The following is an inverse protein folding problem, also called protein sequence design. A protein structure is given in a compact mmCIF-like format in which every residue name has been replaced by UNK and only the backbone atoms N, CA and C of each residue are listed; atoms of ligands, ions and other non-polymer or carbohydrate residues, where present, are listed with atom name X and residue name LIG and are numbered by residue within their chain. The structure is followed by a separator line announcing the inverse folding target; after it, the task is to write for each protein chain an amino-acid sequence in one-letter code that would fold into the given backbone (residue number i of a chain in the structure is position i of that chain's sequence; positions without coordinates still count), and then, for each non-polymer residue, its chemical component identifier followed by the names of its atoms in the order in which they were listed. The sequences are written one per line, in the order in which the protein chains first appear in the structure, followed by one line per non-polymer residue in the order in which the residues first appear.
data_IF_619741154837
#
_entry.id   IF_619741154837
#
_cell.length_a   1.000
_cell.length_b   1.000
_cell.length_c   1.000
_cell.angle_alpha   90.00
_cell.angle_beta   90.00
_cell.angle_gamma   90.00
#
_symmetry.space_group_name_H-M   'P 1'
#
loop_
_entity.id
_entity.type
_entity.pdbx_description
1 polymer ?
#
# COMPACT_ATOMS: atom_id res chain seq x y z
N UNK A 1 -11.31 29.24 -11.15
CA UNK A 1 -11.90 29.05 -9.64
C UNK A 1 -11.04 28.33 -8.89
N UNK A 2 -11.93 28.39 -7.00
CA UNK A 2 -11.46 27.75 -5.93
C UNK A 2 -11.23 25.99 -6.27
N UNK A 3 -10.38 25.42 -6.24
CA UNK A 3 -10.47 23.73 -5.99
C UNK A 3 -10.11 23.44 -4.69
N UNK A 4 -11.08 22.35 -4.29
CA UNK A 4 -11.08 21.61 -2.99
C UNK A 4 -9.54 20.88 -3.44
N UNK A 5 -8.44 20.70 -2.54
CA UNK A 5 -7.50 20.67 -2.32
C UNK A 5 -7.46 19.71 -1.20
N UNK A 6 -7.33 18.48 -1.06
CA UNK A 6 -6.67 17.62 0.08
C UNK A 6 -5.63 17.71 0.53
N UNK A 7 -4.88 17.83 1.76
CA UNK A 7 -4.04 18.55 2.91
C UNK A 7 -3.23 17.24 3.38
N UNK A 8 -1.78 16.53 3.41
CA UNK A 8 -1.68 15.55 4.35
C UNK A 8 -0.52 15.65 4.78
N UNK A 9 -0.36 15.48 5.68
CA UNK A 9 0.73 15.95 6.93
C UNK A 9 2.02 14.79 6.91
N UNK A 10 2.96 15.15 6.43
CA UNK A 10 4.05 14.25 6.48
C UNK A 10 5.06 14.39 7.57
N UNK A 11 5.21 13.41 8.36
CA UNK A 11 6.38 13.65 9.35
C UNK A 11 7.71 13.12 9.10
N UNK A 12 8.59 14.05 8.94
CA UNK A 12 9.76 13.46 8.85
C UNK A 12 10.88 13.27 10.03
N UNK A 13 11.41 11.76 10.58
CA UNK A 13 11.29 11.54 11.76
C UNK A 13 12.55 10.77 11.10
N UNK A 14 14.36 11.22 11.94
CA UNK A 14 15.34 10.94 11.30
C UNK A 14 16.41 11.26 12.72
N UNK A 15 16.97 10.56 13.38
CA UNK A 15 18.57 11.27 13.60
C UNK A 15 19.34 12.02 13.69
N UNK A 16 20.03 12.69 14.45
CA UNK A 16 21.23 14.00 13.75
C UNK A 16 21.91 13.62 12.54
N UNK A 17 22.41 11.89 12.58
CA UNK A 17 23.37 12.14 11.28
C UNK A 17 23.11 11.88 9.67
N UNK A 18 21.45 12.19 10.29
CA UNK A 18 20.72 12.20 8.89
C UNK A 18 20.23 13.61 8.51
N UNK A 19 20.28 14.70 9.11
CA UNK A 19 19.23 15.94 9.53
C UNK A 19 19.09 16.77 8.07
N UNK A 20 20.70 16.55 7.50
CA UNK A 20 21.06 16.90 6.17
C UNK A 20 20.03 16.56 4.96
N UNK A 21 19.52 15.04 5.17
CA UNK A 21 18.68 14.77 4.02
C UNK A 21 17.04 15.75 4.23
N UNK A 22 16.80 15.86 5.19
CA UNK A 22 15.78 16.72 5.75
C UNK A 22 15.10 17.51 4.68
N UNK A 23 16.20 18.65 4.61
CA UNK A 23 15.93 19.55 3.27
C UNK A 23 16.43 18.95 2.13
N UNK A 24 16.35 17.98 1.63
CA UNK A 24 16.71 17.93 0.19
C UNK A 24 15.11 16.85 -0.23
N UNK A 25 14.35 16.34 1.69
CA UNK A 25 13.45 15.73 1.19
C UNK A 25 11.81 16.56 1.11
N UNK A 26 12.45 17.39 1.73
CA UNK A 26 11.61 18.94 2.00
C UNK A 26 11.40 18.90 0.52
N UNK A 27 12.76 19.30 -0.18
CA UNK A 27 12.32 20.23 -1.72
C UNK A 27 11.83 18.85 -2.68
N UNK A 28 12.19 17.99 -1.97
CA UNK A 28 11.47 16.71 -3.27
C UNK A 28 9.87 16.90 -3.00
N UNK A 29 9.45 16.89 -1.80
CA UNK A 29 7.87 16.99 -1.55
C UNK A 29 7.56 18.24 -2.47
N UNK A 30 8.26 19.45 -1.78
CA UNK A 30 8.03 20.34 -3.01
C UNK A 30 7.83 20.09 -4.40
N UNK A 31 8.27 19.43 -5.36
CA UNK A 31 8.64 19.16 -6.37
C UNK A 31 7.63 18.02 -6.66
N UNK A 32 7.69 16.95 -5.68
CA UNK A 32 6.16 16.11 -6.07
C UNK A 32 4.85 16.86 -6.09
N UNK A 33 4.56 17.96 -5.06
CA UNK A 33 3.40 19.00 -4.73
C UNK A 33 2.96 19.76 -6.28
N UNK A 34 4.41 20.23 -6.58
CA UNK A 34 4.11 21.00 -8.23
C UNK A 34 3.84 20.47 -9.45
N UNK A 35 4.06 18.83 -9.46
CA UNK A 35 3.87 18.23 -10.48
C UNK A 35 2.66 17.40 -10.24
N UNK A 36 2.30 16.02 -9.48
CA UNK A 36 1.79 15.10 -9.54
C UNK A 36 0.55 15.91 -8.42
N UNK A 37 0.87 16.15 -7.53
CA UNK A 37 0.27 16.94 -6.63
C UNK A 37 -1.00 17.99 -7.24
N UNK A 38 -0.25 18.60 -7.75
CA UNK A 38 -1.13 20.03 -8.56
C UNK A 38 -2.48 19.10 -9.54
N UNK A 39 -1.88 17.76 -10.33
CA UNK A 39 -2.50 17.41 -11.03
C UNK A 39 -4.08 16.48 -10.33
N UNK A 40 -3.53 16.22 -9.23
CA UNK A 40 -4.34 14.96 -8.04
C UNK A 40 -5.10 16.07 -7.23
N UNK A 41 -5.08 17.47 -7.14
CA UNK A 41 -5.59 18.28 -6.31
C UNK A 41 -4.78 17.67 -4.55
N UNK A 42 -4.04 17.27 -4.78
CA UNK A 42 -3.10 16.95 -3.31
C UNK A 42 -2.39 17.88 -2.83
N UNK A 43 -2.16 18.16 -1.88
CA UNK A 43 -0.41 18.73 -1.52
C UNK A 43 -0.29 18.17 0.01
N UNK A 44 0.97 17.70 -0.40
CA UNK A 44 1.80 17.15 1.42
C UNK A 44 2.38 18.21 1.96
N UNK A 45 2.64 18.49 2.86
CA UNK A 45 3.09 19.29 3.99
C UNK A 45 4.01 18.47 4.87
N UNK A 46 5.52 18.79 4.83
CA UNK A 46 6.48 18.29 5.71
C UNK A 46 6.32 18.88 6.95
N UNK A 47 6.13 17.89 7.93
CA UNK A 47 6.53 18.07 9.65
C UNK A 47 7.86 17.94 10.07
N UNK A 48 8.16 18.65 10.78
CA UNK A 48 9.56 18.25 11.54
C UNK A 48 9.77 18.96 12.42
N UNK A 49 10.44 17.97 13.83
CA UNK A 49 9.90 18.69 15.25
C UNK A 49 10.70 19.73 15.24
N UNK A 50 12.10 20.18 14.12
CA UNK A 50 12.91 21.67 14.28
C UNK A 50 12.13 23.13 14.04
N UNK A 51 11.33 22.30 13.34
CA UNK A 51 10.08 23.40 12.48
C UNK A 51 8.76 23.92 12.92
N UNK A 52 8.50 23.03 13.49
CA UNK A 52 7.15 23.09 13.92
C UNK A 52 6.08 22.67 14.75
N UNK A 53 7.48 22.50 16.39
CA UNK A 53 7.10 22.39 17.63
C UNK A 53 7.29 23.55 18.38
N UNK A 54 6.51 23.72 19.27
CA UNK A 54 6.23 25.30 19.75
C UNK A 54 6.84 24.54 21.57
N UNK A 55 7.16 25.64 22.11
CA UNK A 55 7.42 25.97 23.14
C UNK A 55 6.40 25.22 24.30
N UNK A 56 6.41 24.22 24.87
CA UNK A 56 5.31 23.93 26.02
C UNK A 56 6.13 22.93 27.41
N UNK A 57 5.21 23.27 28.09
CA UNK A 57 5.78 22.55 29.61
C UNK A 57 4.52 21.93 30.48
N UNK A 58 5.15 21.01 31.58
CA UNK A 58 3.72 20.03 31.76
C UNK A 58 4.25 18.02 31.57
N UNK A 59 4.93 18.27 30.60
CA UNK A 59 5.40 16.66 30.34
C UNK A 59 6.51 16.46 29.74
N UNK A 60 6.78 15.38 29.70
CA UNK A 60 8.67 15.03 28.98
C UNK A 60 8.14 15.51 27.84
N UNK A 61 9.68 15.99 27.29
CA UNK A 61 10.24 16.56 25.63
C UNK A 61 9.05 15.51 24.27
N UNK A 62 9.18 14.21 24.70
CA UNK A 62 8.86 13.06 23.79
C UNK A 62 7.46 13.34 23.79
N UNK A 63 6.71 13.15 24.59
CA UNK A 63 5.22 13.05 24.74
C UNK A 63 4.74 14.66 24.00
N UNK A 64 5.43 15.76 24.22
CA UNK A 64 4.65 16.77 23.89
C UNK A 64 4.84 16.93 22.48
N UNK A 65 6.22 16.17 21.96
CA UNK A 65 6.17 16.35 20.17
C UNK A 65 4.90 15.47 19.98
N UNK A 66 5.24 14.69 20.61
CA UNK A 66 4.03 13.03 19.87
C UNK A 66 2.87 13.92 19.33
N UNK A 67 2.30 14.39 20.77
CA UNK A 67 0.98 15.77 20.47
C UNK A 67 0.87 16.30 20.09
N UNK A 68 2.00 17.49 19.57
CA UNK A 68 1.86 18.22 19.11
C UNK A 68 2.36 18.04 16.91
N UNK A 69 2.49 16.59 17.30
CA UNK A 69 3.39 16.86 15.29
C UNK A 69 2.87 15.31 14.79
N UNK A 70 3.44 13.62 15.85
CA UNK A 70 3.00 13.30 15.37
C UNK A 70 1.91 12.74 15.32
N UNK A 71 1.19 12.97 16.33
CA UNK A 71 -0.78 12.11 16.38
C UNK A 71 -1.30 13.25 15.28
N UNK A 72 -0.81 14.18 14.95
CA UNK A 72 -1.59 15.05 13.80
C UNK A 72 -1.07 14.63 12.56
N UNK A 73 0.34 13.98 12.11
CA UNK A 73 0.48 13.86 10.73
C UNK A 73 0.02 12.44 10.68
N UNK A 74 -0.40 12.30 8.85
CA UNK A 74 -1.26 11.28 8.39
C UNK A 74 -0.19 10.32 7.59
N UNK A 75 1.56 10.76 7.40
CA UNK A 75 2.20 9.47 7.39
C UNK A 75 3.16 10.03 7.85
N UNK A 76 4.41 9.28 8.14
CA UNK A 76 5.78 9.68 7.97
C UNK A 76 6.44 8.74 7.39
N UNK A 77 7.69 9.63 7.16
CA UNK A 77 9.21 8.88 6.94
C UNK A 77 10.31 8.96 7.69
N UNK A 78 10.46 7.48 7.95
CA UNK A 78 11.71 7.40 8.86
C UNK A 78 13.16 7.14 8.10
N UNK A 79 14.20 8.05 8.64
CA UNK A 79 15.29 7.36 8.17
C UNK A 79 16.51 7.20 9.07
N UNK A 80 17.20 6.06 9.04
CA UNK A 80 18.54 5.79 9.57
C UNK A 80 19.55 5.46 8.72
N UNK A 81 20.48 5.72 9.29
CA UNK A 81 21.98 5.85 8.65
C UNK A 81 22.94 4.84 10.06
N UNK A 82 23.81 5.80 10.87
CA UNK A 82 24.63 4.91 11.47
C UNK A 82 23.81 5.02 13.09
N UNK A 83 23.46 6.78 13.48
CA UNK A 83 22.88 6.73 15.15
C UNK A 83 21.51 6.06 15.03
N UNK A 84 20.69 5.29 16.17
CA UNK A 84 19.47 5.30 16.68
C UNK A 84 18.41 6.42 17.12
N UNK A 85 19.40 7.42 17.63
CA UNK A 85 18.89 8.32 18.56
C UNK A 85 18.95 8.11 19.94
N UNK A 86 18.08 9.00 20.43
CA UNK A 86 18.59 9.45 21.96
C UNK A 86 17.21 8.38 22.70
N UNK A 87 17.63 7.60 23.94
CA UNK A 87 16.70 7.05 24.54
C UNK A 87 15.30 8.02 25.15
N UNK A 88 14.50 7.41 25.02
CA UNK A 88 13.12 7.93 25.51
C UNK A 88 12.78 7.21 26.75
N UNK A 89 11.60 7.72 27.79
CA UNK A 89 11.27 6.71 28.23
C UNK A 89 10.99 5.26 28.02
N UNK A 90 10.00 5.22 27.02
CA UNK A 90 9.66 3.84 26.39
C UNK A 90 10.10 3.29 25.26
N UNK A 91 11.35 4.00 24.86
CA UNK A 91 12.00 3.32 23.83
C UNK A 91 13.13 3.52 23.38
N UNK A 92 13.99 3.14 22.46
CA UNK A 92 15.44 2.72 22.60
C UNK A 92 15.62 4.67 21.73
N UNK A 93 14.96 4.92 21.28
CA UNK A 93 15.18 6.30 21.10
C UNK A 93 13.67 6.83 20.01
N UNK A 94 14.00 8.34 20.27
CA UNK A 94 12.24 9.43 19.45
C UNK A 94 12.10 8.94 18.50
N UNK A 95 12.76 8.67 17.30
CA UNK A 95 12.72 8.28 16.20
C UNK A 95 11.80 6.92 16.05
N UNK A 96 12.26 5.83 16.60
CA UNK A 96 11.98 4.59 17.08
C UNK A 96 10.34 4.80 17.18
N UNK A 97 10.17 5.47 18.50
CA UNK A 97 8.77 6.14 19.03
C UNK A 97 7.86 6.56 18.33
N UNK A 98 8.70 7.45 17.43
CA UNK A 98 7.45 8.16 16.36
C UNK A 98 7.11 7.60 15.33
N UNK A 99 8.06 6.46 15.11
CA UNK A 99 8.04 5.50 13.80
C UNK A 99 6.49 4.14 14.59
N UNK A 100 6.91 3.71 15.81
CA UNK A 100 6.11 2.99 16.50
C UNK A 100 4.51 3.35 16.58
N UNK A 101 4.69 4.85 16.98
CA UNK A 101 3.48 5.33 17.09
C UNK A 101 2.77 5.15 16.12
N UNK A 102 3.48 5.91 15.13
CA UNK A 102 2.40 5.80 13.67
C UNK A 102 1.92 4.54 12.99
N UNK A 103 2.98 3.79 13.40
CA UNK A 103 2.47 2.23 12.84
C UNK A 103 0.92 1.27 14.03
N UNK A 104 1.15 1.68 15.06
CA UNK A 104 0.39 1.83 15.95
C UNK A 104 -0.89 1.92 15.46
N UNK A 105 -1.33 3.34 15.14
CA UNK A 105 -2.35 4.65 14.50
C UNK A 105 -2.65 3.58 13.16
N UNK A 106 -1.96 2.63 12.63
CA UNK A 106 -2.33 2.34 11.50
C UNK A 106 -1.96 3.35 10.06
N UNK A 107 -1.08 4.14 10.49
CA UNK A 107 -0.54 5.48 9.07
C UNK A 107 0.25 4.56 8.95
N UNK A 108 0.45 5.36 7.20
CA UNK A 108 1.52 5.12 6.23
C UNK A 108 2.66 5.50 6.91
N UNK A 109 3.71 4.31 6.74
CA UNK A 109 5.43 5.05 6.98
C UNK A 109 6.26 4.32 6.02
N UNK A 110 6.95 5.13 5.21
CA UNK A 110 7.96 5.07 4.83
C UNK A 110 9.46 4.93 5.53
N UNK A 111 9.86 3.69 5.27
CA UNK A 111 11.22 3.86 6.14
C UNK A 111 12.03 3.19 5.06
N UNK A 112 13.69 4.11 4.90
CA UNK A 112 14.78 3.99 4.60
C UNK A 112 15.90 3.57 5.72
N UNK A 113 16.98 2.61 4.90
CA UNK A 113 18.38 2.61 6.07
C UNK A 113 19.30 2.98 4.80
N UNK A 114 20.22 4.35 5.33
CA UNK A 114 21.18 4.27 4.05
C UNK A 114 22.14 3.46 4.79
N UNK A 115 23.14 3.15 3.83
CA UNK A 115 24.14 2.19 3.71
C UNK A 115 25.73 2.61 2.80
N UNK A 116 26.04 4.43 3.22
CA UNK A 116 26.74 4.81 2.66
C UNK A 116 28.49 4.19 3.68
N UNK A 117 29.27 4.63 2.64
CA UNK A 117 30.30 4.40 3.70
C UNK A 117 30.46 5.11 4.58
N UNK A 118 30.92 4.83 5.61
CA UNK A 118 32.19 5.50 6.52
C UNK A 118 32.87 4.74 7.55
N UNK A 119 34.02 5.27 7.84
CA UNK A 119 34.71 4.57 8.37
C UNK A 119 34.52 4.12 9.35
N UNK A 120 34.58 2.83 9.56
CA UNK A 120 34.66 2.27 11.30
C UNK A 120 34.76 2.59 12.53
N UNK A 121 36.51 3.40 12.29
CA UNK A 121 36.63 4.34 14.02
C UNK A 121 35.45 5.32 14.33
N UNK A 122 34.47 5.83 13.08
CA UNK A 122 33.48 6.57 13.54
C UNK A 122 32.09 6.11 13.55
N UNK A 123 32.00 5.25 13.81
CA UNK A 123 30.52 3.62 13.98
C UNK A 123 30.48 3.81 15.63
N UNK A 124 29.62 4.34 16.45
CA UNK A 124 28.63 4.14 16.98
C UNK A 124 28.45 2.87 17.38
N UNK A 125 29.37 1.65 17.76
CA UNK A 125 28.45 0.61 17.63
C UNK A 125 27.34 -0.14 18.56
N UNK A 126 26.81 0.92 19.59
CA UNK A 126 25.61 0.47 20.13
C UNK A 126 24.39 0.94 19.55
N UNK A 127 24.81 2.25 19.06
CA UNK A 127 23.50 2.92 18.47
C UNK A 127 23.42 1.98 16.86
N UNK A 128 24.38 1.50 16.25
CA UNK A 128 24.30 0.50 15.35
C UNK A 128 23.96 -0.56 15.54
N UNK A 129 24.18 -1.22 16.37
CA UNK A 129 23.55 -2.53 16.63
C UNK A 129 21.72 -2.32 17.10
N UNK A 130 21.32 -1.31 17.55
CA UNK A 130 19.82 -0.61 18.04
C UNK A 130 19.14 -0.73 16.26
N UNK A 131 19.74 -0.12 15.20
CA UNK A 131 19.23 -0.17 14.01
C UNK A 131 19.11 -1.68 13.85
N UNK A 132 20.10 -2.15 13.44
CA UNK A 132 19.99 -3.59 12.98
C UNK A 132 19.23 -4.30 13.62
N UNK A 133 18.53 -4.08 14.85
CA UNK A 133 17.45 -4.87 15.91
C UNK A 133 16.31 -4.40 15.21
N UNK A 134 16.22 -3.02 14.95
CA UNK A 134 14.95 -2.59 14.85
C UNK A 134 14.73 -3.00 13.42
N UNK A 135 15.91 -2.64 12.58
CA UNK A 135 15.35 -3.41 10.74
C UNK A 135 14.82 -4.63 10.77
N UNK A 136 15.58 -5.54 11.89
CA UNK A 136 14.92 -7.02 11.82
C UNK A 136 13.76 -7.18 12.68
N UNK A 137 13.54 -6.76 13.57
CA UNK A 137 12.04 -6.62 14.00
C UNK A 137 10.88 -6.57 13.00
N UNK A 138 11.19 -5.34 12.35
CA UNK A 138 10.58 -5.04 11.00
C UNK A 138 10.37 -6.04 9.94
N UNK A 139 11.23 -6.73 9.62
CA UNK A 139 11.44 -7.57 8.34
C UNK A 139 10.00 -8.34 7.87
N UNK A 140 9.02 -8.59 8.58
CA UNK A 140 8.16 -9.42 8.73
C UNK A 140 6.55 -8.48 8.68
N UNK A 141 7.12 -7.45 8.93
CA UNK A 141 5.83 -6.55 9.37
C UNK A 141 5.60 -5.79 7.44
N UNK A 142 6.62 -5.19 7.03
CA UNK A 142 6.61 -4.27 6.10
C UNK A 142 7.96 -4.80 4.83
N UNK A 143 7.48 -3.20 4.08
CA UNK A 143 8.76 -3.55 2.88
C UNK A 143 9.45 -2.29 3.76
N UNK A 144 10.38 -2.10 3.52
CA UNK A 144 11.80 -0.90 3.78
C UNK A 144 12.91 -1.09 2.73
N UNK A 145 13.87 -0.16 2.10
CA UNK A 145 15.00 -0.22 1.61
C UNK A 145 15.36 0.69 2.24
N UNK A 146 16.74 -0.90 1.83
CA UNK A 146 18.77 0.11 2.05
C UNK A 146 18.92 0.73 1.14
N UNK A 147 19.69 1.93 1.04
CA UNK A 147 19.78 2.87 0.17
C UNK A 147 21.17 3.66 0.36
N UNK A 148 21.76 3.39 -1.02
CA UNK A 148 23.62 3.96 -1.21
C UNK A 148 23.57 5.07 -0.47
N UNK A 149 23.30 6.27 -1.01
CA UNK A 149 23.33 7.82 -1.04
C UNK A 149 21.99 8.54 -0.70
N UNK A 150 22.56 9.97 -0.28
CA UNK A 150 21.02 10.38 0.03
C UNK A 150 20.05 10.80 -1.36
N UNK A 151 21.14 10.83 -2.57
CA UNK A 151 20.30 10.99 -4.16
C UNK A 151 19.22 9.91 -4.23
N UNK A 152 19.82 8.94 -4.43
CA UNK A 152 19.31 7.32 -4.66
C UNK A 152 17.85 7.56 -3.35
N UNK A 153 17.98 7.78 -1.96
CA UNK A 153 17.09 8.00 -1.03
C UNK A 153 15.91 8.81 -1.52
N UNK A 154 16.34 10.17 -2.11
CA UNK A 154 15.56 11.05 -2.46
C UNK A 154 14.60 10.42 -3.43
N UNK A 155 15.05 9.86 -4.87
CA UNK A 155 14.50 8.80 -5.83
C UNK A 155 13.79 8.56 -5.47
N UNK A 156 14.11 7.30 -4.41
CA UNK A 156 13.28 6.07 -4.05
C UNK A 156 12.06 6.56 -3.18
N UNK A 157 11.90 7.84 -2.34
CA UNK A 157 11.04 8.25 -1.70
C UNK A 157 10.26 9.06 -2.71
N UNK A 158 10.48 9.74 -3.75
CA UNK A 158 9.82 9.93 -4.92
C UNK A 158 8.50 8.87 -5.80
N UNK A 159 9.38 8.06 -6.38
CA UNK A 159 8.32 7.11 -6.81
C UNK A 159 7.80 6.03 -5.33
N UNK A 160 7.99 6.20 -4.35
CA UNK A 160 7.44 5.60 -3.19
C UNK A 160 6.05 6.22 -3.35
N UNK A 161 6.31 7.78 -3.04
CA UNK A 161 5.30 8.59 -2.82
C UNK A 161 4.52 8.74 -3.53
N UNK A 162 4.57 8.76 -5.27
CA UNK A 162 4.04 8.66 -5.95
C UNK A 162 2.76 7.20 -6.34
N UNK A 163 3.59 5.94 -6.20
CA UNK A 163 2.80 5.26 -6.20
C UNK A 163 1.78 5.20 -4.93
N UNK A 164 2.03 5.60 -3.89
CA UNK A 164 0.80 5.59 -2.89
C UNK A 164 -0.47 6.16 -2.82
N UNK A 165 0.29 7.44 -3.50
CA UNK A 165 -0.87 8.72 -3.50
C UNK A 165 -1.63 8.44 -4.81
N UNK A 166 -0.95 7.69 -6.13
CA UNK A 166 -1.65 6.72 -7.36
C UNK A 166 -2.71 5.80 -6.68
N UNK A 167 -2.06 4.86 -6.20
CA UNK A 167 -3.19 4.11 -5.12
C UNK A 167 -4.20 4.71 -4.60
N UNK A 168 -4.48 5.57 -3.81
CA UNK A 168 -5.25 6.41 -2.97
C UNK A 168 -6.04 7.28 -4.25
N UNK A 169 -5.80 7.41 -5.21
CA UNK A 169 -6.20 8.35 -6.06
C UNK A 169 -7.10 7.61 -6.65
N UNK A 170 -6.73 6.78 -7.22
CA UNK A 170 -7.71 5.26 -7.99
C UNK A 170 -8.68 4.55 -7.16
N UNK A 171 -8.30 4.57 -5.83
CA UNK A 171 -9.02 3.93 -4.99
C UNK A 171 -10.19 5.10 -4.66
N UNK A 172 -10.05 6.43 -4.31
CA UNK A 172 -11.27 7.56 -4.24
C UNK A 172 -12.17 7.51 -6.03
N UNK A 173 -11.19 7.89 -6.85
CA UNK A 173 -12.10 7.57 -8.27
C UNK A 173 -12.99 6.23 -8.25
N UNK A 174 -12.65 5.69 -8.27
CA UNK A 174 -13.35 3.99 -8.10
C UNK A 174 -14.42 3.68 -7.33
N UNK A 175 -14.58 4.79 -5.78
CA UNK A 175 -15.38 4.68 -5.12
C UNK A 175 -16.58 5.85 -5.35
N UNK A 176 -16.12 7.28 -6.07
CA UNK A 176 -16.95 8.13 -6.78
C UNK A 176 -17.76 7.54 -7.86
N UNK A 177 -17.06 6.72 -8.53
CA UNK A 177 -17.57 5.90 -9.61
C UNK A 177 -18.71 4.49 -9.63
N UNK A 178 -18.38 4.29 -8.32
CA UNK A 178 -19.30 3.33 -8.40
C UNK A 178 -20.53 3.55 -7.14
N UNK A 179 -21.39 3.26 -7.87
CA UNK A 179 -22.99 2.11 -6.85
C UNK A 179 -22.05 0.74 -6.82
N UNK A 180 -21.85 0.64 -5.48
CA UNK A 180 -21.70 -0.32 -4.87
C UNK A 180 -21.47 -1.64 -5.99
N UNK A 181 -20.42 -1.51 -6.52
CA UNK A 181 -19.51 -2.80 -7.56
C UNK A 181 -20.09 -3.80 -7.00
N UNK A 182 -21.17 -5.38 -6.90
CA UNK A 182 -20.31 -6.50 -6.35
C UNK A 182 -19.74 -7.25 -7.55
N UNK A 183 -18.53 -8.38 -6.79
CA UNK A 183 -17.92 -8.73 -7.67
C UNK A 183 -18.01 -10.50 -6.91
N UNK A 184 -18.54 -11.84 -8.19
CA UNK A 184 -18.91 -12.92 -7.65
C UNK A 184 -17.32 -13.35 -7.68
N UNK A 185 -16.83 -14.05 -6.44
CA UNK A 185 -15.64 -14.86 -6.01
C UNK A 185 -16.07 -16.19 -5.90
N UNK A 186 -15.81 -17.41 -7.19
CA UNK A 186 -15.69 -18.31 -6.86
C UNK A 186 -14.71 -19.31 -6.86
N UNK A 187 -14.39 -19.87 -5.27
CA UNK A 187 -13.58 -20.65 -5.27
C UNK A 187 -14.38 -21.58 -3.97
N UNK A 188 -13.92 -23.12 -3.86
CA UNK A 188 -13.85 -23.76 -2.59
C UNK A 188 -13.33 -23.81 -1.83
N UNK A 189 -12.22 -22.63 -1.89
CA UNK A 189 -11.45 -22.33 -0.06
C UNK A 189 -11.62 -21.15 -0.46
N UNK A 190 -12.44 -19.99 0.02
CA UNK A 190 -12.72 -18.68 -0.25
C UNK A 190 -11.77 -18.28 1.12
N UNK A 191 -11.44 -18.93 2.28
CA UNK A 191 -10.19 -18.60 2.92
C UNK A 191 -8.81 -18.19 2.49
N UNK A 192 -8.68 -18.83 1.55
CA UNK A 192 -6.97 -18.38 1.17
C UNK A 192 -6.92 -17.28 0.47
N UNK A 193 -8.58 -16.16 -0.11
CA UNK A 193 -8.36 -15.18 -0.98
C UNK A 193 -8.77 -14.11 0.36
N UNK A 194 -8.69 -14.01 1.40
CA UNK A 194 -9.28 -12.85 2.36
C UNK A 194 -7.83 -11.60 2.40
N UNK A 195 -6.92 -12.29 2.14
CA UNK A 195 -5.72 -10.43 1.54
C UNK A 195 -6.32 -10.04 0.56
N UNK A 196 -6.37 -10.62 -0.21
CA UNK A 196 -7.11 -9.80 -1.84
C UNK A 196 -8.23 -9.45 -1.62
N UNK A 197 -9.29 -9.98 -1.58
CA UNK A 197 -10.83 -9.34 -0.67
C UNK A 197 -10.19 -7.93 0.05
N UNK A 198 -9.95 -8.52 0.92
CA UNK A 198 -9.45 -7.04 2.14
C UNK A 198 -8.73 -5.81 1.65
N UNK A 199 -8.19 -6.11 0.63
CA UNK A 199 -7.40 -5.18 -0.63
C UNK A 199 -8.67 -4.63 -1.54
N UNK A 200 -9.32 -5.16 -1.91
CA UNK A 200 -10.13 -4.61 -2.95
C UNK A 200 -11.27 -4.09 -2.61
N UNK A 201 -11.91 -4.47 -1.34
CA UNK A 201 -13.09 -3.91 -0.39
C UNK A 201 -12.62 -2.49 0.16
N UNK A 202 -11.14 -2.26 0.08
CA UNK A 202 -10.53 -0.35 0.57
C UNK A 202 -11.09 0.22 -0.88
N UNK A 203 -10.93 -0.30 -2.05
CA UNK A 203 -11.61 0.62 -3.35
C UNK A 203 -13.19 0.67 -3.39
N UNK A 204 -13.82 -0.09 -2.22
CA UNK A 204 -15.29 0.04 -1.69
C UNK A 204 -16.05 -1.06 -2.91
N UNK A 205 -15.30 -1.89 -3.26
CA UNK A 205 -15.96 -3.35 -3.78
C UNK A 205 -16.54 -4.26 -2.18
N UNK A 206 -17.58 -4.86 -3.13
CA UNK A 206 -18.23 -5.72 -2.16
C UNK A 206 -18.11 -7.65 -2.31
N UNK A 207 -18.40 -8.13 -1.97
CA UNK A 207 -18.06 -9.47 -2.61
C UNK A 207 -19.22 -10.78 -2.13
N UNK A 208 -19.75 -11.80 -3.37
CA UNK A 208 -20.60 -12.61 -2.70
C UNK A 208 -19.68 -13.89 -3.32
N UNK A 209 -19.87 -14.66 -2.16
CA UNK A 209 -18.73 -15.77 -2.84
C UNK A 209 -19.71 -17.08 -2.54
N UNK A 210 -19.03 -17.65 -3.61
CA UNK A 210 -19.58 -19.11 -4.18
C UNK A 210 -18.64 -19.93 -4.36
N UNK A 211 -19.28 -21.40 -3.88
CA UNK A 211 -18.01 -22.51 -3.76
C UNK A 211 -18.06 -23.03 -4.39
N UNK A 212 -18.82 -23.05 -5.20
CA UNK A 212 -18.92 -24.18 -6.82
C UNK A 212 -20.10 -23.67 -8.01
N UNK A 213 -19.71 -24.00 -9.15
CA UNK A 213 -19.95 -23.75 -10.37
C UNK A 213 -21.37 -23.40 -10.19
N UNK A 214 -21.79 -24.11 -9.81
CA UNK A 214 -23.62 -24.57 -9.49
C UNK A 214 -24.28 -23.44 -8.81
N UNK A 215 -23.54 -22.97 -7.57
CA UNK A 215 -23.83 -21.78 -6.69
C UNK A 215 -23.46 -20.35 -7.31
N UNK A 216 -22.58 -20.16 -8.14
CA UNK A 216 -22.38 -19.08 -8.98
C UNK A 216 -23.17 -19.08 -9.99
N UNK A 217 -23.59 -20.17 -10.58
CA UNK A 217 -24.51 -19.76 -11.56
C UNK A 217 -26.15 -19.47 -10.78
N UNK A 218 -26.46 -19.98 -9.57
CA UNK A 218 -27.58 -19.59 -9.27
C UNK A 218 -27.29 -18.36 -8.67
N UNK A 219 -26.04 -17.86 -8.41
CA UNK A 219 -26.11 -15.87 -7.92
C UNK A 219 -26.55 -15.43 -9.13
N UNK A 220 -25.69 -15.58 -10.28
CA UNK A 220 -25.73 -15.06 -11.73
C UNK A 220 -27.77 -14.74 -12.10
N UNK A 221 -28.01 -15.72 -11.74
CA UNK A 221 -30.01 -15.50 -12.16
C UNK A 221 -30.24 -14.53 -10.88
N UNK A 222 -30.31 -14.52 -9.72
CA UNK A 222 -30.95 -13.48 -8.98
C UNK A 222 -30.35 -12.21 -8.56
N UNK A 223 -28.50 -12.17 -8.62
CA UNK A 223 -28.20 -10.94 -8.68
C UNK A 223 -27.65 -10.53 -10.06
N UNK A 224 -26.69 -9.03 -9.98
CA UNK A 224 -25.96 -8.49 -10.72
C UNK A 224 -25.04 -8.41 -10.18
N UNK A 225 -23.90 -9.02 -11.07
CA UNK A 225 -22.01 -8.74 -10.34
C UNK A 225 -21.66 -7.47 -11.63
N UNK A 226 -20.46 -7.01 -11.06
CA UNK A 226 -19.80 -5.94 -12.14
C UNK A 226 -18.61 -7.12 -12.53
N UNK A 227 -18.33 -7.99 -12.05
CA UNK A 227 -16.84 -8.73 -12.30
C UNK A 227 -17.29 -10.36 -11.58
N UNK A 228 -17.05 -11.09 -12.32
CA UNK A 228 -16.51 -12.60 -11.79
C UNK A 228 -15.24 -12.83 -11.60
N UNK A 229 -14.25 -13.35 -10.49
CA UNK A 229 -13.23 -13.81 -9.98
C UNK A 229 -13.75 -15.38 -9.71
N UNK A 230 -12.94 -16.69 -10.50
CA UNK A 230 -12.80 -17.73 -10.61
C UNK A 230 -11.16 -18.66 -9.91
N UNK A 231 -11.47 -18.87 -9.30
CA UNK A 231 -10.47 -20.50 -9.30
C UNK A 231 -10.75 -21.53 -10.34
N UNK A 232 -9.19 -21.88 -11.25
CA UNK A 232 -9.75 -22.82 -11.96
C UNK A 232 -9.68 -24.11 -11.22
N UNK A 233 -9.37 -24.57 -10.22
CA UNK A 233 -9.72 -25.87 -9.99
C UNK A 233 -10.23 -26.07 -8.83
N UNK A 234 -11.38 -26.83 -8.27
CA UNK A 234 -12.36 -26.82 -7.26
C UNK A 234 -12.49 -28.58 -7.15
N UNK A 235 -13.36 -28.77 -6.03
CA UNK A 235 -13.82 -29.99 -5.79
C UNK A 235 -14.35 -30.85 -6.68
N UNK A 236 -15.06 -29.71 -7.30
CA UNK A 236 -16.07 -30.43 -8.37
C UNK A 236 -14.59 -30.92 -9.76
N UNK A 237 -13.80 -30.43 -10.36
CA UNK A 237 -13.07 -30.68 -11.17
C UNK A 237 -11.59 -30.11 -11.30
N UNK A 238 -10.56 -30.05 -12.09
CA UNK A 238 -9.51 -29.42 -12.10
C UNK A 238 -9.68 -28.66 -13.16
N UNK A 239 -10.62 -28.25 -14.00
CA UNK A 239 -11.28 -27.28 -15.02
C UNK A 239 -12.19 -26.74 -14.93
N UNK A 240 -12.75 -26.29 -13.69
CA UNK A 240 -14.03 -25.77 -13.28
C UNK A 240 -13.97 -24.08 -13.56
N UNK A 241 -12.73 -23.56 -13.43
CA UNK A 241 -13.05 -22.41 -14.17
C UNK A 241 -13.64 -22.25 -15.51
N UNK A 242 -12.79 -22.83 -16.30
CA UNK A 242 -13.56 -22.87 -18.02
C UNK A 242 -14.67 -23.42 -17.40
N UNK A 243 -15.42 -24.17 -17.40
CA UNK A 243 -16.89 -24.74 -17.26
C UNK A 243 -17.50 -23.49 -17.00
N UNK A 244 -17.19 -22.79 -15.55
CA UNK A 244 -18.01 -21.38 -15.72
C UNK A 244 -17.90 -20.64 -15.94
N UNK A 245 -16.93 -20.31 -16.76
CA UNK A 245 -16.93 -18.85 -17.80
C UNK A 245 -17.92 -19.40 -19.39
N UNK A 246 -17.30 -20.54 -19.79
CA UNK A 246 -18.67 -21.26 -20.55
C UNK A 246 -19.84 -21.38 -20.53
N UNK A 247 -20.29 -21.63 -19.08
CA UNK A 247 -22.14 -20.86 -19.08
C UNK A 247 -22.43 -20.01 -18.73
N UNK A 248 -21.12 -18.87 -18.15
CA UNK A 248 -21.60 -17.40 -17.95
C UNK A 248 -21.37 -16.66 -19.12
N UNK A 249 -20.48 -17.26 -20.25
CA UNK A 249 -20.51 -16.34 -21.68
C UNK A 249 -21.81 -17.04 -22.57
N UNK A 250 -22.56 -18.15 -22.25
CA UNK A 250 -24.28 -18.21 -22.71
C UNK A 250 -25.21 -17.53 -21.90
N UNK A 251 -25.08 -17.16 -20.44
CA UNK A 251 -25.78 -15.91 -20.25
C UNK A 251 -25.54 -14.37 -19.84
N UNK A 252 -24.33 -13.94 -20.43
CA UNK A 252 -23.93 -12.49 -20.48
C UNK A 252 -22.30 -12.55 -21.23
N UNK A 253 -22.41 -12.16 -22.20
CA UNK A 253 -20.71 -12.03 -23.20
C UNK A 253 -19.86 -11.12 -22.95
N UNK A 254 -20.37 -9.94 -22.08
CA UNK A 254 -19.88 -8.57 -21.65
C UNK A 254 -19.07 -8.62 -19.99
N UNK A 255 -19.86 -9.65 -18.93
CA UNK A 255 -19.37 -9.28 -17.90
C UNK A 255 -18.07 -10.14 -17.99
N UNK A 256 -17.67 -9.07 -17.69
CA UNK A 256 -15.14 -8.99 -17.08
C UNK A 256 -15.49 -10.77 -16.06
N UNK A 257 -14.45 -11.37 -16.21
CA UNK A 257 -13.89 -12.82 -16.16
C UNK A 257 -12.44 -12.87 -15.73
N UNK A 258 -12.35 -12.97 -14.68
CA UNK A 258 -10.77 -13.06 -14.02
C UNK A 258 -10.70 -14.43 -13.61
N UNK A 259 -9.36 -15.18 -14.14
CA UNK A 259 -9.38 -16.40 -13.92
C UNK A 259 -8.13 -16.46 -12.55
N UNK A 260 -8.13 -16.73 -11.53
CA UNK A 260 -7.26 -16.59 -10.40
C UNK A 260 -6.65 -18.09 -9.92
N UNK A 261 -5.98 -18.71 -10.52
CA UNK A 261 -5.42 -19.84 -10.50
C UNK A 261 -4.03 -19.90 -10.18
N UNK A 262 -3.66 -21.57 -9.47
CA UNK A 262 -2.18 -21.54 -9.20
C UNK A 262 -0.98 -21.68 -9.78
N UNK A 263 -1.47 -21.74 -11.22
CA UNK A 263 -0.75 -21.65 -12.32
C UNK A 263 -0.53 -20.21 -13.13
N UNK A 264 0.46 -19.52 -13.96
CA UNK A 264 0.44 -18.57 -14.63
C UNK A 264 1.07 -18.87 -16.02
N UNK A 265 1.42 -20.55 -16.16
CA UNK A 265 1.98 -21.09 -17.52
C UNK A 265 1.19 -20.16 -18.83
N UNK A 266 2.16 -19.66 -19.93
CA UNK A 266 1.66 -18.87 -20.75
C UNK A 266 0.35 -19.91 -21.49
N UNK A 267 0.35 -20.89 -21.74
CA UNK A 267 -0.51 -21.69 -22.75
C UNK A 267 -1.76 -21.67 -21.42
N UNK A 268 -2.60 -21.76 -20.10
CA UNK A 268 -2.74 -21.63 -19.51
C UNK A 268 -4.11 -20.09 -19.67
N UNK A 269 -2.95 -19.23 -20.01
CA UNK A 269 -3.47 -17.49 -19.56
C UNK A 269 -3.67 -17.53 -21.41
N UNK A 270 -3.36 -18.16 -22.60
CA UNK A 270 -3.67 -17.56 -24.01
C UNK A 270 -4.98 -18.67 -24.24
N UNK A 271 -5.18 -19.89 -23.28
CA UNK A 271 -6.28 -20.99 -23.42
C UNK A 271 -7.80 -19.68 -22.78
N UNK A 272 -7.59 -19.00 -21.32
CA UNK A 272 -8.33 -18.45 -20.56
C UNK A 272 -8.61 -17.24 -21.44
N UNK A 273 -7.96 -16.24 -22.09
CA UNK A 273 -8.06 -15.38 -22.93
C UNK A 273 -9.06 -15.67 -24.35
N UNK A 274 -8.61 -17.10 -24.88
CA UNK A 274 -9.48 -17.24 -26.06
C UNK A 274 -10.69 -17.95 -25.69
N UNK A 275 -11.17 -18.32 -24.49
CA UNK A 275 -12.38 -18.76 -23.88
C UNK A 275 -13.12 -17.35 -23.50
N UNK A 276 -12.50 -16.17 -23.38
CA UNK A 276 -13.02 -15.11 -23.54
C UNK A 276 -13.09 -14.72 -21.85
N UNK A 277 -12.03 -15.01 -21.07
CA UNK A 277 -11.80 -14.03 -19.79
C UNK A 277 -10.85 -12.60 -19.99
N UNK A 278 -11.37 -11.99 -19.35
CA UNK A 278 -10.52 -10.49 -19.28
C UNK A 278 -9.25 -10.66 -18.68
N UNK A 279 -8.58 -11.67 -17.53
CA UNK A 279 -7.50 -12.06 -17.73
C UNK A 279 -7.11 -13.61 -16.79
N UNK A 280 -5.97 -14.26 -16.15
CA UNK A 280 -5.97 -15.08 -15.74
C UNK A 280 -4.27 -14.72 -14.96
N UNK A 281 -4.60 -15.03 -13.51
CA UNK A 281 -2.93 -14.86 -12.93
C UNK A 281 -3.17 -15.93 -11.84
N UNK A 282 -2.10 -16.10 -10.78
CA UNK A 282 -1.65 -16.37 -9.78
C UNK A 282 -1.02 -15.48 -8.65
N UNK A 283 -0.71 -13.91 -9.35
CA UNK A 283 -0.67 -12.91 -8.29
C UNK A 283 -1.29 -12.25 -8.14
N UNK A 284 -1.21 -11.83 -6.47
CA UNK A 284 -1.66 -10.66 -6.01
C UNK A 284 -2.20 -9.26 -6.49
N UNK A 285 -1.15 -8.79 -6.86
CA UNK A 285 -0.88 -7.48 -7.10
C UNK A 285 -1.26 -7.21 -8.63
N UNK A 286 -1.13 -8.19 -9.50
CA UNK A 286 -1.85 -8.48 -11.14
C UNK A 286 -3.75 -8.59 -11.09
N UNK A 287 -3.53 -9.70 -10.10
CA UNK A 287 -5.22 -9.82 -9.49
C UNK A 287 -6.19 -8.20 -9.76
N UNK A 288 -5.63 -7.43 -8.64
CA UNK A 288 -6.22 -6.32 -8.12
C UNK A 288 -6.40 -5.18 -9.38
N UNK A 289 -4.68 -4.92 -10.13
CA UNK A 289 -4.95 -4.39 -11.82
C UNK A 289 -5.61 -4.88 -12.46
N UNK A 290 -5.85 -6.20 -12.55
CA UNK A 290 -6.95 -6.35 -13.52
C UNK A 290 -8.46 -6.19 -13.13
N UNK A 291 -8.58 -6.60 -12.08
CA UNK A 291 -9.85 -6.25 -11.69
C UNK A 291 -10.18 -4.81 -11.31
N UNK A 292 -9.25 -3.88 -11.11
CA UNK A 292 -9.61 -2.30 -11.13
C UNK A 292 -9.83 -1.86 -12.44
N UNK A 293 -8.70 -2.23 -13.78
CA UNK A 293 -8.46 -2.04 -15.16
C UNK A 293 -10.15 -2.26 -15.76
N UNK A 294 -10.73 -3.55 -15.01
CA UNK A 294 -12.00 -3.89 -16.15
C UNK A 294 -13.29 -3.30 -15.64
N UNK A 295 -12.51 -2.50 -14.12
CA UNK A 295 -14.14 -2.38 -13.53
C UNK A 295 -14.09 -0.27 -13.87
N UNK A 296 -12.61 0.02 -14.15
CA UNK A 296 -12.72 1.35 -14.88
C UNK A 296 -13.25 1.91 -15.67
N UNK A 297 -13.35 0.89 -16.90
CA UNK A 297 -13.51 0.93 -18.17
C UNK A 297 -15.13 0.80 -18.76
N UNK A 298 -16.21 0.92 -17.85
CA UNK A 298 -16.80 1.41 -18.26
C UNK A 298 -17.36 2.57 -16.88
#
# INVERSE_FOLDING_TARGET
MAKDIKVYDLLISCPSDVSECVEMLEKEVNHFNNFFGRKNNIIVRTRHWSKDSYSEFGNQPQELLNKQIVDSSDMALGVFWTRFGTPTENYGSGTEEEIERMLSMGKQVFLYFLDKPLSPSKIDQEQYKKILLFKDKHKSEGIFFTIQDEKALVNKFRENLELYFDSITRGEEFKKSSSKKEILWVDDRPENNVYERNILEKYGLTFSLALSTQQALHYMKHNKFALIISDMGRKEGIREGYVLLEEIRKMDKKIPFIIYAGSKKKEHVDEALRRGAQGCTNNPGELIDLVLKNLLKN
#
